data_IF_991206109677
#
_entry.id   IF_991206109677
#
_cell.length_a   1.000
_cell.length_b   1.000
_cell.length_c   1.000
_cell.angle_alpha   90.00
_cell.angle_beta   90.00
_cell.angle_gamma   90.00
#
_symmetry.space_group_name_H-M   'P 1'
#
loop_
_entity.id
_entity.type
_entity.pdbx_description
1 polymer ?
#
# COMPACT_ATOMS: atom_id res chain seq x y z
N UNK A 1 -18.99 -15.34 13.77
CA UNK A 1 -19.23 -16.46 12.43
C UNK A 1 -19.84 -15.78 11.57
N UNK A 2 -21.07 -15.50 12.04
CA UNK A 2 -22.36 -14.61 10.83
C UNK A 2 -21.68 -13.61 10.20
N UNK A 3 -21.16 -12.41 10.76
CA UNK A 3 -20.63 -11.05 10.54
C UNK A 3 -19.51 -11.68 9.75
N UNK A 4 -18.62 -12.37 9.87
CA UNK A 4 -17.64 -13.42 9.67
C UNK A 4 -17.89 -13.77 7.91
N UNK A 5 -19.03 -14.57 8.13
CA UNK A 5 -19.38 -15.07 6.77
C UNK A 5 -19.75 -13.78 5.67
N UNK A 6 -21.12 -12.88 6.52
CA UNK A 6 -21.23 -11.48 5.27
C UNK A 6 -20.30 -11.03 5.08
N UNK A 7 -18.61 -10.89 5.53
CA UNK A 7 -17.90 -10.38 4.79
C UNK A 7 -17.17 -10.92 3.79
N UNK A 8 -16.87 -12.36 3.77
CA UNK A 8 -16.16 -12.84 3.01
C UNK A 8 -16.26 -12.22 1.31
N UNK A 9 -17.80 -11.84 1.11
CA UNK A 9 -17.83 -11.74 -0.19
C UNK A 9 -16.92 -10.03 -0.33
N UNK A 10 -16.93 -9.72 0.81
CA UNK A 10 -15.58 -7.90 0.19
C UNK A 10 -14.33 -8.47 0.21
N UNK A 11 -13.53 -9.49 0.81
CA UNK A 11 -11.96 -10.12 0.87
C UNK A 11 -11.59 -9.70 -0.41
N UNK A 12 -11.02 -8.88 -0.72
CA UNK A 12 -9.61 -8.55 -1.79
C UNK A 12 -8.88 -9.02 -1.23
N UNK A 13 -8.05 -10.08 -1.90
CA UNK A 13 -6.54 -10.51 -1.62
C UNK A 13 -5.80 -9.49 -1.63
N UNK A 14 -4.78 -10.01 -0.11
CA UNK A 14 -3.56 -8.90 -0.05
C UNK A 14 -4.08 -7.73 0.64
N UNK A 15 -5.09 -7.34 0.29
CA UNK A 15 -5.32 -5.77 1.10
C UNK A 15 -6.77 -5.67 1.28
N UNK A 16 -6.27 -4.88 3.11
CA UNK A 16 -7.19 -4.87 3.65
C UNK A 16 -8.28 -3.65 2.90
N UNK A 17 -7.23 -2.61 2.27
CA UNK A 17 -7.79 -1.25 1.64
C UNK A 17 -8.64 -1.83 0.81
N UNK A 18 -8.14 -2.20 -0.28
CA UNK A 18 -9.34 -2.90 -1.51
C UNK A 18 -10.10 -3.65 -0.65
N UNK A 19 -10.44 -4.30 -0.32
CA UNK A 19 -11.61 -5.11 0.90
C UNK A 19 -12.32 -3.69 1.22
N UNK A 20 -11.92 -2.70 1.95
CA UNK A 20 -12.71 -1.96 2.19
C UNK A 20 -13.02 -0.51 1.15
N UNK A 21 -12.78 -1.03 0.05
CA UNK A 21 -13.12 -0.30 -1.61
C UNK A 21 -14.10 -0.94 -1.88
N UNK A 22 -14.10 -2.44 -1.32
CA UNK A 22 -15.20 -3.44 -1.86
C UNK A 22 -16.56 -2.58 -1.27
N UNK A 23 -16.42 -3.02 0.09
CA UNK A 23 -17.68 -2.62 0.73
C UNK A 23 -17.93 -1.17 0.16
N UNK A 24 -17.12 -0.17 0.15
CA UNK A 24 -18.07 1.06 0.07
C UNK A 24 -18.61 0.90 -1.68
N UNK A 25 -17.63 0.58 -2.45
CA UNK A 25 -18.58 0.06 -4.03
C UNK A 25 -19.75 -0.49 -3.80
N UNK A 26 -19.73 -1.59 -2.85
CA UNK A 26 -21.27 -2.49 -3.16
C UNK A 26 -22.07 -1.76 -2.57
N UNK A 27 -21.79 -1.26 -1.15
CA UNK A 27 -22.87 0.09 -0.85
C UNK A 27 -23.41 1.27 -1.44
N UNK A 28 -22.62 2.17 -2.21
CA UNK A 28 -22.70 3.08 -3.28
C UNK A 28 -24.17 2.74 -4.19
N UNK A 29 -23.22 0.91 -4.83
CA UNK A 29 -24.45 0.33 -5.93
C UNK A 29 -25.74 -0.11 -5.22
N UNK A 30 -25.73 -0.06 -3.79
CA UNK A 30 -26.82 -0.57 -3.02
C UNK A 30 -28.20 1.07 -2.70
N UNK A 31 -26.94 1.96 -3.37
CA UNK A 31 -27.99 3.17 -2.87
C UNK A 31 -28.03 3.74 -1.94
N UNK A 32 -26.34 3.36 -1.22
CA UNK A 32 -26.40 3.70 0.20
C UNK A 32 -27.36 3.74 1.36
N UNK A 33 -27.69 2.22 1.19
CA UNK A 33 -28.82 1.71 1.98
C UNK A 33 -28.20 0.93 3.54
N UNK A 34 -28.77 1.68 4.54
CA UNK A 34 -28.74 1.32 5.96
C UNK A 34 -29.32 -0.08 5.93
N UNK A 35 -29.97 -0.82 5.58
CA UNK A 35 -30.69 -2.06 6.02
C UNK A 35 -29.82 -2.92 4.96
N UNK A 36 -29.18 -2.56 3.73
CA UNK A 36 -27.86 -3.18 3.07
C UNK A 36 -26.60 -3.54 4.09
N UNK A 37 -26.43 -2.25 4.77
CA UNK A 37 -25.12 -2.46 5.35
C UNK A 37 -25.77 -3.19 6.76
N UNK A 38 -26.91 -2.87 7.43
CA UNK A 38 -27.20 -3.80 8.86
C UNK A 38 -27.05 -5.28 8.61
N UNK A 39 -27.66 -6.02 7.41
CA UNK A 39 -28.17 -7.31 6.88
C UNK A 39 -26.46 -7.90 6.71
N UNK A 40 -25.65 -6.69 6.98
CA UNK A 40 -24.00 -7.13 6.35
C UNK A 40 -23.15 -6.99 7.81
N UNK A 41 -23.98 -6.75 8.98
CA UNK A 41 -22.90 -6.18 9.93
C UNK A 41 -21.91 -5.09 10.06
N UNK A 42 -22.35 -4.57 8.98
CA UNK A 42 -21.63 -3.07 8.62
C UNK A 42 -21.98 -1.95 9.89
N UNK A 43 -21.26 -0.97 10.17
CA UNK A 43 -21.21 -0.06 11.16
C UNK A 43 -21.76 1.11 10.25
N UNK A 44 -23.20 1.34 9.98
CA UNK A 44 -24.07 2.34 8.89
C UNK A 44 -23.61 3.96 9.13
N UNK A 45 -23.30 3.89 11.00
CA UNK A 45 -23.07 5.35 11.45
C UNK A 45 -21.34 5.57 10.19
N UNK A 46 -20.07 4.42 10.50
CA UNK A 46 -19.14 5.14 10.31
C UNK A 46 -19.18 4.62 8.68
N UNK A 47 -19.73 4.20 7.97
CA UNK A 47 -20.22 4.28 6.31
C UNK A 47 -20.63 5.97 5.81
N UNK A 48 -21.77 6.21 6.55
CA UNK A 48 -22.22 7.81 6.36
C UNK A 48 -20.98 8.78 6.84
N UNK A 49 -19.97 8.56 7.86
CA UNK A 49 -18.91 9.38 7.89
C UNK A 49 -17.84 9.10 6.99
N UNK A 50 -18.01 8.19 6.21
CA UNK A 50 -16.86 7.94 5.03
C UNK A 50 -17.45 8.93 4.19
N UNK A 51 -18.43 8.31 3.76
CA UNK A 51 -19.37 9.31 2.99
C UNK A 51 -19.45 10.96 2.86
N UNK A 52 -19.42 11.44 4.55
CA UNK A 52 -18.90 12.93 4.50
C UNK A 52 -17.81 13.39 3.91
N UNK A 53 -16.68 12.27 4.43
CA UNK A 53 -15.23 12.84 4.49
C UNK A 53 -15.07 12.55 3.01
N UNK A 54 -15.69 11.79 2.05
CA UNK A 54 -15.26 11.81 0.74
C UNK A 54 -15.89 13.08 0.27
N UNK A 55 -17.01 13.25 0.96
CA UNK A 55 -17.60 14.53 -0.24
C UNK A 55 -16.68 15.65 0.04
N UNK A 56 -16.03 15.62 1.55
CA UNK A 56 -15.38 17.03 2.33
C UNK A 56 -14.24 17.21 1.33
N UNK A 57 -13.29 15.80 1.08
CA UNK A 57 -12.03 15.72 0.31
C UNK A 57 -12.73 16.04 -1.03
N UNK A 58 -13.55 15.74 -2.00
CA UNK A 58 -14.21 16.04 -3.52
C UNK A 58 -14.17 17.74 -3.39
N UNK A 59 -14.72 18.25 -2.04
CA UNK A 59 -14.82 19.79 -2.20
C UNK A 59 -13.28 20.74 -2.00
N UNK A 60 -12.52 20.10 -1.63
CA UNK A 60 -10.99 20.63 -1.66
C UNK A 60 -10.20 20.46 -2.58
N UNK A 61 -10.61 19.24 -3.19
CA UNK A 61 -9.64 19.15 -4.66
C UNK A 61 -10.21 20.15 -5.47
N UNK A 62 -11.54 20.53 -5.52
CA UNK A 62 -12.30 21.40 -6.55
C UNK A 62 -11.86 22.75 -6.00
N UNK A 63 -11.55 23.14 -4.98
CA UNK A 63 -11.21 24.34 -4.99
C UNK A 63 -9.72 24.35 -5.07
N UNK A 64 -8.72 23.60 -4.90
CA UNK A 64 -7.44 23.58 -5.26
C UNK A 64 -7.20 23.08 -6.44
N UNK A 65 -7.99 23.32 -7.80
CA UNK A 65 -8.20 22.74 -8.89
C UNK A 65 -7.16 21.33 -9.47
N UNK A 66 -7.82 21.07 -8.79
CA UNK A 66 -7.01 19.31 -8.77
C UNK A 66 -8.16 18.25 -9.74
N UNK A 67 -7.95 18.27 -10.94
CA UNK A 67 -8.77 17.52 -11.64
C UNK A 67 -8.84 15.76 -10.74
N UNK A 68 -9.83 15.33 -10.54
CA UNK A 68 -10.33 13.64 -10.20
C UNK A 68 -11.18 13.46 -11.44
N UNK A 69 -10.09 12.43 -12.08
CA UNK A 69 -10.65 11.38 -13.04
C UNK A 69 -11.29 10.14 -12.79
N UNK A 70 -12.57 10.12 -13.74
CA UNK A 70 -13.34 8.97 -13.26
C UNK A 70 -12.65 7.59 -13.95
N UNK A 71 -11.65 7.31 -13.84
CA UNK A 71 -11.30 6.42 -14.57
C UNK A 71 -11.14 5.16 -14.17
N UNK A 72 -11.04 3.66 -14.90
CA UNK A 72 -10.74 3.21 -14.44
C UNK A 72 -9.69 2.07 -14.33
N UNK A 73 -9.28 2.91 -12.62
CA UNK A 73 -7.71 2.72 -12.23
C UNK A 73 -7.44 1.19 -11.72
N UNK A 74 -6.43 1.12 -12.20
CA UNK A 74 -5.91 -0.61 -12.10
C UNK A 74 -5.86 -0.81 -10.67
N UNK A 75 -5.99 -2.00 -10.27
CA UNK A 75 -5.45 -2.56 -8.70
C UNK A 75 -4.20 -2.26 -8.15
N UNK A 76 -2.91 -2.30 -8.93
CA UNK A 76 -1.51 -1.80 -8.63
C UNK A 76 -1.99 -0.23 -8.75
N UNK A 77 -2.41 0.63 -9.31
CA UNK A 77 -2.38 2.40 -9.28
C UNK A 77 -2.76 2.37 -8.22
N UNK A 78 -4.40 1.64 -7.22
CA UNK A 78 -4.61 2.20 -6.39
C UNK A 78 -3.75 1.76 -4.88
N UNK A 79 -3.42 0.63 -4.74
CA UNK A 79 -2.53 0.24 -4.07
C UNK A 79 -0.96 0.98 -4.11
N UNK A 80 -0.67 1.43 -5.04
CA UNK A 80 0.56 2.68 -5.45
C UNK A 80 -0.01 3.68 -4.33
N UNK A 81 -1.03 4.48 -4.58
CA UNK A 81 -1.34 4.98 -3.95
C UNK A 81 -1.55 5.51 -2.63
N UNK A 82 -1.78 4.33 -2.25
CA UNK A 82 -2.11 4.30 -0.68
C UNK A 82 -0.80 4.05 -0.18
N UNK A 83 0.37 3.13 -0.87
CA UNK A 83 1.23 2.98 -0.41
C UNK A 83 2.15 4.29 -0.31
N UNK A 84 2.05 5.05 -1.34
CA UNK A 84 2.64 6.53 -1.08
C UNK A 84 1.94 7.66 -0.37
N UNK A 85 0.62 7.93 0.06
CA UNK A 85 0.56 7.99 1.12
C UNK A 85 0.60 8.12 2.46
N UNK A 86 0.39 6.52 2.56
CA UNK A 86 0.93 5.86 4.12
C UNK A 86 2.11 5.50 4.33
N UNK A 87 3.44 6.15 3.48
CA UNK A 87 4.76 5.53 3.27
C UNK A 87 5.79 5.36 4.83
N UNK A 88 5.25 6.36 5.21
CA UNK A 88 5.82 6.49 6.80
C UNK A 88 5.26 5.22 7.81
N UNK A 89 4.17 4.46 7.27
CA UNK A 89 3.79 3.07 7.85
C UNK A 89 4.52 1.91 7.25
N UNK A 90 5.54 2.16 6.53
CA UNK A 90 5.74 0.73 5.81
C UNK A 90 6.82 -0.37 6.63
N UNK A 91 6.51 -1.15 6.91
CA UNK A 91 7.19 -2.44 7.48
C UNK A 91 7.79 -2.96 6.74
N UNK A 92 8.98 -3.76 6.88
CA UNK A 92 9.22 -4.91 6.17
C UNK A 92 9.50 -6.03 7.28
N UNK A 93 10.02 -6.93 6.35
CA UNK A 93 9.85 -8.70 7.23
C UNK A 93 11.41 -8.37 7.96
N UNK A 94 11.83 -8.66 9.27
CA UNK A 94 12.71 -9.14 10.00
C UNK A 94 12.69 -10.51 10.54
N UNK A 95 12.00 -11.06 10.20
CA UNK A 95 11.71 -12.96 10.42
C UNK A 95 10.24 -13.76 9.68
N UNK A 96 10.53 -15.16 10.11
CA UNK A 96 9.18 -16.01 9.71
C UNK A 96 8.26 -15.15 9.62
N UNK A 97 7.76 -14.52 10.80
CA UNK A 97 6.19 -13.80 11.06
C UNK A 97 6.53 -12.44 12.00
N UNK A 98 7.45 -11.59 11.78
CA UNK A 98 7.78 -10.29 11.87
C UNK A 98 8.12 -9.52 11.44
N UNK A 99 7.83 -8.16 11.75
CA UNK A 99 8.43 -7.25 10.61
C UNK A 99 8.73 -6.49 11.82
N UNK A 100 9.22 -5.57 10.92
CA UNK A 100 9.99 -3.83 11.51
C UNK A 100 9.52 -2.99 10.96
N UNK A 101 9.71 -1.17 11.86
CA UNK A 101 8.96 -0.15 11.09
C UNK A 101 10.52 0.06 10.40
N UNK A 102 10.69 0.68 8.54
CA UNK A 102 11.16 1.01 8.02
C UNK A 102 11.75 2.26 8.57
N UNK A 103 10.49 3.25 9.00
CA UNK A 103 10.94 4.67 9.17
C UNK A 103 10.65 4.49 10.44
N UNK A 104 12.00 5.40 11.37
CA UNK A 104 11.95 5.34 12.59
C UNK A 104 11.56 3.74 13.33
N UNK A 105 12.68 3.19 13.04
CA UNK A 105 12.71 1.70 13.31
C UNK A 105 13.24 1.58 15.17
N UNK A 106 12.57 1.02 15.56
CA UNK A 106 13.22 0.71 17.10
C UNK A 106 12.85 -0.98 17.14
N UNK A 107 13.70 -1.69 17.52
CA UNK A 107 13.52 -3.20 17.51
C UNK A 107 12.05 -4.10 18.12
N UNK A 108 10.89 -3.33 17.60
CA UNK A 108 10.01 -4.04 18.10
C UNK A 108 9.68 -4.74 16.96
N UNK A 109 9.34 -6.31 17.19
CA UNK A 109 8.72 -7.27 16.57
C UNK A 109 6.96 -7.05 16.51
N UNK A 110 6.83 -6.51 15.03
CA UNK A 110 5.17 -6.36 14.60
C UNK A 110 5.00 -7.89 13.54
N UNK A 111 3.20 -8.50 14.46
CA UNK A 111 3.10 -9.13 13.23
C UNK A 111 1.69 -8.34 12.70
N UNK A 112 1.76 -9.72 11.06
CA UNK A 112 0.05 -9.35 10.71
C UNK A 112 -0.79 -10.05 11.47
N UNK A 113 -1.71 -9.37 11.68
CA UNK A 113 -3.18 -9.45 12.66
C UNK A 113 -4.24 -10.67 12.32
N UNK A 114 -4.32 -11.70 12.34
CA UNK A 114 -5.15 -12.46 11.60
C UNK A 114 -6.00 -12.89 10.77
N UNK A 115 -6.79 -11.63 10.73
CA UNK A 115 -8.58 -10.90 10.27
C UNK A 115 -7.95 -10.15 9.29
N UNK A 116 -6.57 -9.59 8.78
CA UNK A 116 -5.98 -8.85 7.80
C UNK A 116 -5.94 -10.12 6.95
N UNK A 117 -6.39 -8.97 5.21
CA UNK A 117 -6.29 -9.98 3.93
C UNK A 117 -4.90 -10.17 3.51
N UNK A 118 -4.44 -9.29 4.56
CA UNK A 118 -2.43 -9.36 3.99
C UNK A 118 -1.72 -10.65 5.10
N UNK A 119 -2.75 -11.40 5.81
CA UNK A 119 -1.78 -12.11 6.61
C UNK A 119 -1.84 -13.83 5.95
N UNK A 120 -2.39 -13.78 4.85
CA UNK A 120 -1.60 -15.86 4.23
C UNK A 120 -0.55 -15.31 3.75
N UNK A 121 -0.22 -13.92 2.85
CA UNK A 121 0.62 -13.48 1.30
C UNK A 121 1.82 -13.33 2.60
N UNK A 122 2.50 -13.15 3.80
CA UNK A 122 3.19 -12.62 4.17
C UNK A 122 4.15 -12.09 3.34
N UNK A 123 3.80 -10.57 3.10
CA UNK A 123 4.91 -9.74 2.22
C UNK A 123 6.05 -9.36 2.62
N UNK A 124 7.33 -9.43 1.97
CA UNK A 124 7.99 -8.78 2.73
C UNK A 124 8.34 -6.91 2.84
N UNK A 125 7.75 -6.50 2.15
CA UNK A 125 7.12 -5.58 2.34
C UNK A 125 5.72 -5.20 2.54
N UNK A 126 5.18 -3.85 3.35
CA UNK A 126 3.71 -3.81 3.67
C UNK A 126 3.45 -2.43 4.08
N UNK A 127 2.75 -1.90 3.87
CA UNK A 127 2.14 -0.56 4.71
C UNK A 127 0.87 -1.54 5.90
N UNK A 128 1.34 -1.47 7.41
CA UNK A 128 0.62 -1.56 8.13
C UNK A 128 0.11 -0.12 9.40
N UNK A 129 -1.06 0.66 8.66
CA UNK A 129 -1.62 1.62 8.88
C UNK A 129 -2.19 1.77 10.60
N UNK A 130 -2.12 0.46 11.00
CA UNK A 130 -2.53 0.63 12.51
C UNK A 130 -1.69 -0.17 13.22
N UNK A 131 -1.03 0.18 14.34
CA UNK A 131 -0.44 -0.98 15.37
C UNK A 131 -1.08 -0.62 16.40
N UNK A 132 -1.45 -2.15 16.64
CA UNK A 132 -2.07 -2.14 18.09
C UNK A 132 -1.09 -3.20 19.15
N UNK A 133 -0.77 -3.25 20.06
CA UNK A 133 -0.07 -3.76 21.57
C UNK A 133 -1.44 -4.07 22.61
N UNK A 134 -1.49 -5.62 22.84
CA UNK A 134 -1.98 -6.15 23.36
C UNK A 134 -1.03 -6.98 24.08
N UNK A 135 -1.19 -8.77 24.01
CA UNK A 135 -0.19 -9.32 24.33
C UNK A 135 1.20 -9.35 23.61
N UNK A 136 0.80 -9.00 22.43
CA UNK A 136 1.66 -9.06 21.18
C UNK A 136 1.51 -7.96 20.53
N UNK A 137 2.29 -7.12 19.10
CA UNK A 137 2.39 -6.16 18.53
C UNK A 137 1.46 -6.68 16.95
N UNK A 138 0.76 -5.88 17.02
CA UNK A 138 -0.42 -6.33 15.53
C UNK A 138 -0.21 -5.15 14.63
N UNK A 139 -0.19 -5.45 13.18
CA UNK A 139 0.13 -4.34 12.34
C UNK A 139 -1.70 -5.03 11.77
N UNK A 140 -2.67 -3.74 11.62
CA UNK A 140 -4.08 -4.07 11.15
C UNK A 140 -3.80 -3.28 9.76
N UNK A 141 -5.11 -2.95 9.14
CA UNK A 141 -5.41 -2.16 8.13
C UNK A 141 -4.27 -2.67 6.72
N UNK A 142 -3.72 -3.55 6.54
CA UNK A 142 -2.38 -3.95 5.45
C UNK A 142 -2.50 -4.52 4.63
N UNK A 143 -1.49 -3.91 3.53
CA UNK A 143 -1.47 -3.99 1.94
C UNK A 143 0.04 -4.13 2.02
N UNK A 144 0.40 -5.13 1.20
CA UNK A 144 1.68 -5.27 0.52
C UNK A 144 2.19 -4.20 -0.30
N UNK A 145 3.41 -4.25 -0.67
CA UNK A 145 4.36 -3.07 -1.11
C UNK A 145 5.12 -3.75 -1.95
N UNK A 146 4.79 -4.06 -3.38
CA UNK A 146 6.19 -4.54 -4.14
C UNK A 146 7.48 -3.68 -4.04
N UNK A 147 8.71 -4.20 -3.76
CA UNK A 147 9.77 -3.07 -3.71
C UNK A 147 10.07 -2.81 -4.87
N UNK A 148 9.96 -3.08 -6.09
CA UNK A 148 9.79 -2.35 -7.25
C UNK A 148 8.91 -0.72 -7.74
N UNK A 149 8.01 -0.65 -6.46
CA UNK A 149 7.49 0.63 -6.61
C UNK A 149 8.27 1.79 -6.03
N UNK A 150 8.83 1.07 -4.49
CA UNK A 150 9.74 1.86 -3.70
C UNK A 150 10.34 3.21 -4.22
N UNK A 151 11.05 2.54 -5.12
CA UNK A 151 11.80 3.68 -5.99
C UNK A 151 11.13 5.23 -6.41
N UNK A 152 9.64 5.13 -6.93
CA UNK A 152 8.32 5.83 -7.64
C UNK A 152 7.79 6.30 -6.59
N UNK A 153 7.81 5.86 -5.48
CA UNK A 153 6.99 6.18 -4.54
C UNK A 153 7.17 6.65 -3.16
N UNK A 154 8.74 6.45 -3.00
CA UNK A 154 9.03 6.49 -1.56
C UNK A 154 10.99 6.90 -1.87
N UNK A 155 11.34 7.84 -3.00
CA UNK A 155 12.63 7.86 -3.13
C UNK A 155 13.47 8.71 -1.99
N UNK A 156 12.72 9.04 -1.42
CA UNK A 156 13.41 9.88 0.22
C UNK A 156 13.63 9.19 0.74
N UNK A 157 12.99 7.65 1.02
CA UNK A 157 13.65 6.73 2.17
C UNK A 157 15.00 5.68 1.40
N UNK A 158 15.62 5.86 0.14
CA UNK A 158 15.69 5.18 -0.84
C UNK A 158 17.58 6.30 -0.86
N UNK A 159 18.29 5.16 -0.71
CA UNK A 159 19.78 5.68 -1.68
C UNK A 159 20.05 4.28 -2.94
N UNK A 160 21.02 5.07 -3.98
CA UNK A 160 21.49 4.41 -4.90
C UNK A 160 22.75 3.71 -4.47
N UNK A 161 22.94 2.58 -4.63
CA UNK A 161 24.68 2.22 -3.96
C UNK A 161 25.33 1.62 -4.92
N UNK A 162 25.11 1.01 -5.94
CA UNK A 162 26.12 0.67 -7.31
C UNK A 162 25.56 1.49 -8.55
N UNK A 163 25.97 1.75 -9.48
CA UNK A 163 25.28 1.84 -10.83
C UNK A 163 26.44 0.51 -11.74
N UNK A 164 26.02 0.07 -12.61
CA UNK A 164 26.85 -0.57 -13.14
C UNK A 164 26.20 -0.56 -14.77
N UNK A 165 26.93 0.40 -15.53
CA UNK A 165 26.79 0.43 -17.04
C UNK A 165 26.91 -0.64 -17.87
N UNK A 166 26.15 -1.20 -18.80
CA UNK A 166 25.78 -1.78 -20.02
C UNK A 166 25.41 -1.87 -21.14
N UNK A 167 26.30 -2.49 -21.97
CA UNK A 167 25.70 -1.77 -23.67
C UNK A 167 24.77 -2.83 -24.02
N UNK A 168 23.95 -2.54 -24.66
CA UNK A 168 23.19 -3.25 -25.23
C UNK A 168 23.17 -2.72 -26.90
N UNK A 169 23.89 -4.43 -27.63
CA UNK A 169 24.11 -3.82 -28.85
C UNK A 169 23.12 -4.50 -29.81
N UNK A 170 21.82 -5.08 -29.36
CA UNK A 170 20.74 -4.78 -29.82
C UNK A 170 19.61 -3.54 -30.02
N UNK A 171 19.90 -3.02 -29.26
CA UNK A 171 18.99 -1.72 -29.20
C UNK A 171 19.97 -0.10 -29.16
N UNK A 172 21.55 -0.14 -29.65
CA UNK A 172 22.71 0.46 -29.72
C UNK A 172 22.29 1.30 -28.52
N UNK A 173 21.98 1.19 -27.01
CA UNK A 173 22.10 1.94 -25.80
C UNK A 173 22.72 1.48 -24.61
N UNK A 174 22.98 2.16 -23.93
CA UNK A 174 23.92 2.09 -22.62
C UNK A 174 22.59 1.92 -21.59
N UNK A 175 22.12 1.14 -21.32
CA UNK A 175 21.16 0.27 -19.87
C UNK A 175 22.29 0.86 -18.47
N UNK A 176 22.09 1.26 -17.38
CA UNK A 176 22.37 1.17 -16.19
C UNK A 176 21.44 0.34 -15.37
N UNK A 177 21.94 -0.39 -14.45
CA UNK A 177 22.08 -0.87 -13.52
C UNK A 177 22.06 -0.45 -12.06
N UNK A 178 21.10 -0.05 -11.55
CA UNK A 178 20.76 0.60 -10.22
C UNK A 178 20.19 -0.17 -9.03
N UNK A 179 21.47 -0.49 -8.15
CA UNK A 179 21.15 -1.02 -7.10
C UNK A 179 20.36 0.02 -6.23
N UNK A 180 19.31 -0.17 -5.46
CA UNK A 180 18.99 0.72 -4.01
C UNK A 180 18.23 -0.14 -2.85
N UNK A 181 19.23 0.97 -2.01
CA UNK A 181 18.98 0.44 -0.09
C UNK A 181 18.30 1.50 0.13
N UNK A 182 17.88 0.71 1.54
CA UNK A 182 17.15 2.27 2.74
C UNK A 182 18.00 2.53 3.03
N UNK A 183 17.78 3.87 3.26
CA UNK A 183 19.07 5.08 3.90
C UNK A 183 19.21 4.38 4.92
N UNK A 184 21.19 4.27 5.50
CA UNK A 184 21.47 3.54 6.74
C UNK A 184 21.46 2.14 6.81
N UNK A 185 21.32 1.16 5.78
CA UNK A 185 21.31 -0.40 5.32
C UNK A 185 21.95 -0.07 4.26
N UNK A 186 22.44 -1.26 4.37
CA UNK A 186 23.82 -2.06 3.20
C UNK A 186 22.81 -3.28 2.44
N UNK A 187 21.66 -3.76 2.76
CA UNK A 187 20.97 -4.71 2.35
C UNK A 187 20.46 -3.80 0.80
N UNK A 188 20.60 -4.96 -0.72
CA UNK A 188 20.25 -4.11 -1.67
C UNK A 188 18.63 -4.77 -1.33
N UNK A 189 17.32 -3.74 -1.97
CA UNK A 189 16.31 -4.26 -1.73
C UNK A 189 15.62 -4.54 -3.23
N UNK A 190 16.25 -3.46 -4.11
CA UNK A 190 15.50 -3.27 -5.28
C UNK A 190 16.51 -3.05 -6.40
N UNK A 191 16.67 -3.54 -7.53
CA UNK A 191 17.47 -3.06 -8.66
C UNK A 191 16.68 -2.89 -9.97
N UNK A 192 17.18 -1.48 -10.34
CA UNK A 192 16.56 -1.23 -11.84
C UNK A 192 17.09 -0.77 -12.56
N UNK A 193 16.80 -1.52 -13.92
CA UNK A 193 17.09 -0.48 -15.25
C UNK A 193 16.92 0.53 -15.63
N UNK A 194 17.62 1.61 -16.21
CA UNK A 194 17.40 2.80 -16.95
C UNK A 194 18.30 3.25 -17.99
N UNK A 195 17.63 3.46 -19.05
CA UNK A 195 18.76 4.47 -20.10
C UNK A 195 19.31 5.42 -19.69
N UNK A 196 20.59 5.15 -19.70
CA UNK A 196 21.71 6.47 -19.86
C UNK A 196 21.21 7.69 -20.88
N UNK A 197 20.75 8.58 -20.21
CA UNK A 197 20.29 9.94 -21.04
C UNK A 197 21.63 10.70 -20.79
N UNK A 198 22.00 11.26 -22.16
CA UNK A 198 23.01 12.42 -22.49
C UNK A 198 23.05 13.41 -21.10
N UNK A 199 22.23 13.65 -20.45
CA UNK A 199 22.34 14.57 -19.19
C UNK A 199 22.64 13.88 -17.64
N UNK A 200 23.12 12.33 -17.99
CA UNK A 200 23.82 12.13 -17.20
C UNK A 200 25.58 11.64 -17.53
N UNK A 201 25.90 12.62 -18.63
CA UNK A 201 27.13 12.27 -18.51
C UNK A 201 28.09 13.54 -18.53
#
# INVERSE_FOLDING_TARGET
>A
READQAHVGFKREGSDFLTMLEVWRQWVAAGFSDTWARDRYLNVRQLFEVKDIRAQLMRELKRQNIAVQDTNATTESIQKSVASGLIHHLLASSGRFSYGRVVNGGGESIMIHPSSAAFEQKPTHMIGAEVVTTSKTFARKCQPVKTEWLPDIAPQLLEERNATATYDPARDLVEETVSYSFKGRNTTIVERRRAVTDEMR
#
